data_IF_857806028062
#
_entry.id   IF_857806028062
#
_cell.length_a   1.000
_cell.length_b   1.000
_cell.length_c   1.000
_cell.angle_alpha   90.00
_cell.angle_beta   90.00
_cell.angle_gamma   90.00
#
_symmetry.space_group_name_H-M   'P 1'
#
loop_
_entity.id
_entity.type
_entity.pdbx_description
1 polymer ?
#
# COMPACT_ATOMS: atom_id res chain seq x y z
N UNK A 1 -19.79 40.72 -5.09
CA UNK A 1 -18.91 40.25 -4.23
C UNK A 1 -18.62 38.67 -4.19
N UNK A 2 -18.07 38.01 -5.06
CA UNK A 2 -17.70 36.45 -5.74
C UNK A 2 -17.08 36.18 -4.44
N UNK A 3 -18.18 35.34 -3.52
CA UNK A 3 -16.97 34.46 -2.21
C UNK A 3 -16.15 33.81 -3.00
N UNK A 4 -14.65 33.92 -2.95
CA UNK A 4 -13.34 33.06 -3.44
C UNK A 4 -13.56 31.91 -2.53
N UNK A 5 -14.29 30.86 -2.90
CA UNK A 5 -14.43 29.53 -1.84
C UNK A 5 -13.21 28.77 -2.44
N UNK A 6 -12.19 29.06 -1.60
CA UNK A 6 -10.85 27.78 -1.12
C UNK A 6 -11.35 26.89 -0.86
N UNK A 7 -11.40 25.70 -1.85
CA UNK A 7 -11.44 24.59 -1.89
C UNK A 7 -10.06 23.81 -1.42
N UNK A 8 -10.26 23.66 0.08
CA UNK A 8 -9.01 22.85 0.40
C UNK A 8 -9.14 21.81 0.18
N UNK A 9 -8.24 21.32 -0.63
CA UNK A 9 -7.76 19.84 -1.02
C UNK A 9 -6.77 19.08 0.09
N UNK A 10 -7.78 17.73 0.72
CA UNK A 10 -7.10 16.80 2.06
C UNK A 10 -5.54 16.92 1.47
N UNK A 11 -4.49 16.42 1.98
CA UNK A 11 -3.10 16.14 2.61
C UNK A 11 -3.11 14.91 1.46
N UNK A 12 -2.61 15.16 0.48
CA UNK A 12 -1.62 13.92 -0.56
C UNK A 12 -0.52 12.89 0.01
N UNK A 13 -1.18 11.42 0.31
CA UNK A 13 0.21 11.12 0.86
C UNK A 13 0.57 9.83 -0.38
N UNK A 14 1.67 8.80 0.01
CA UNK A 14 1.81 8.28 -1.29
C UNK A 14 1.94 6.38 -0.58
N UNK A 15 2.05 5.20 -1.48
CA UNK A 15 2.30 4.37 -1.29
C UNK A 15 3.77 4.28 -1.83
N UNK A 16 4.23 2.72 -1.33
CA UNK A 16 5.69 2.60 -1.83
C UNK A 16 6.23 1.15 -1.14
N UNK A 17 7.03 0.66 -1.71
CA UNK A 17 8.20 -0.18 -1.38
C UNK A 17 9.17 0.27 -0.58
N UNK A 18 9.42 -0.68 0.84
CA UNK A 18 10.64 -0.16 2.01
C UNK A 18 11.08 -1.59 1.87
N UNK A 19 12.59 -1.25 2.24
CA UNK A 19 13.42 -2.65 2.04
C UNK A 19 12.81 -3.02 4.15
N UNK A 20 13.92 -4.51 4.20
CA UNK A 20 13.36 -5.20 5.66
C UNK A 20 12.00 -5.64 5.83
N UNK A 21 11.68 -6.37 6.93
CA UNK A 21 10.54 -7.08 7.23
C UNK A 21 9.81 -6.78 8.38
N UNK A 22 10.19 -5.44 9.47
CA UNK A 22 9.63 -5.12 10.68
C UNK A 22 8.89 -3.90 10.02
N UNK A 23 7.44 -4.39 10.29
CA UNK A 23 6.22 -3.37 10.30
C UNK A 23 6.15 -2.05 10.91
N UNK A 24 6.57 -2.34 12.44
CA UNK A 24 6.77 -1.33 13.37
C UNK A 24 7.99 -0.48 13.13
N UNK A 25 9.39 -1.03 12.56
CA UNK A 25 10.62 0.10 12.53
C UNK A 25 10.42 0.80 11.24
N UNK A 26 9.31 0.31 10.35
CA UNK A 26 9.06 0.89 9.15
C UNK A 26 8.05 2.06 9.39
N UNK A 27 6.73 1.57 10.38
CA UNK A 27 5.59 2.63 10.58
C UNK A 27 6.79 3.89 11.21
N UNK A 28 7.48 3.30 12.89
CA UNK A 28 8.64 4.60 12.73
C UNK A 28 9.13 5.69 12.08
N UNK A 29 9.73 4.65 11.21
CA UNK A 29 10.65 5.44 9.79
C UNK A 29 9.78 6.27 9.06
N UNK A 30 8.77 6.00 8.35
CA UNK A 30 8.16 6.79 7.88
C UNK A 30 7.44 7.40 8.25
N UNK A 31 6.87 7.81 9.87
CA UNK A 31 6.38 8.83 10.22
C UNK A 31 7.19 10.00 11.29
N UNK A 32 8.34 9.42 11.37
CA UNK A 32 9.76 10.01 11.60
C UNK A 32 10.13 10.73 10.73
N UNK A 33 10.32 10.38 10.17
CA UNK A 33 10.94 10.95 8.31
C UNK A 33 9.81 12.48 7.40
N UNK A 34 8.29 11.54 7.37
CA UNK A 34 7.40 12.85 7.15
C UNK A 34 6.49 13.03 8.16
N UNK A 35 6.65 13.98 8.55
CA UNK A 35 5.90 14.39 9.51
C UNK A 35 4.20 14.60 9.32
N UNK A 36 4.34 15.43 8.27
CA UNK A 36 2.45 15.61 7.88
C UNK A 36 2.61 14.99 6.87
N UNK A 37 3.15 14.10 5.95
CA UNK A 37 2.96 13.32 4.70
C UNK A 37 3.19 11.91 5.10
N UNK A 38 2.71 11.22 6.14
CA UNK A 38 3.43 9.60 6.01
C UNK A 38 2.53 8.71 5.04
N UNK A 39 3.43 8.40 3.89
CA UNK A 39 3.04 7.44 3.45
C UNK A 39 2.74 6.03 3.72
N UNK A 40 1.76 5.03 3.08
CA UNK A 40 1.76 3.49 3.30
C UNK A 40 2.71 2.76 2.19
N UNK A 41 3.58 2.28 3.45
CA UNK A 41 4.50 1.53 3.23
C UNK A 41 4.34 0.18 2.77
N UNK A 42 5.09 -0.46 2.36
CA UNK A 42 4.88 -1.83 2.06
C UNK A 42 5.84 -2.72 2.23
N UNK A 43 6.11 -3.81 2.59
CA UNK A 43 7.13 -4.81 2.75
C UNK A 43 7.04 -6.27 2.04
N UNK A 44 7.67 -5.76 0.64
CA UNK A 44 8.07 -6.80 -0.13
C UNK A 44 8.81 -8.01 0.13
N UNK A 45 9.92 -8.28 1.29
CA UNK A 45 10.17 -9.10 1.41
C UNK A 45 9.98 -9.92 2.71
N UNK A 46 8.54 -9.58 3.34
CA UNK A 46 7.69 -10.38 4.28
C UNK A 46 7.35 -11.85 3.29
N UNK A 47 7.39 -11.63 2.30
CA UNK A 47 6.86 -12.34 1.21
C UNK A 47 5.30 -12.42 0.60
N UNK A 48 4.84 -13.03 -0.03
CA UNK A 48 3.50 -12.96 -0.96
C UNK A 48 2.71 -12.68 -0.09
N UNK A 49 1.40 -11.27 -0.48
CA UNK A 49 0.83 -10.81 0.36
C UNK A 49 1.40 -9.41 1.00
N UNK A 50 2.61 -9.29 1.25
CA UNK A 50 2.71 -8.09 1.59
C UNK A 50 3.45 -7.24 0.92
N UNK A 51 3.52 -7.47 -0.41
CA UNK A 51 3.50 -6.75 -1.34
C UNK A 51 2.44 -6.04 -2.19
N UNK A 52 2.24 -4.99 -3.11
CA UNK A 52 1.28 -4.26 -3.14
C UNK A 52 0.06 -5.35 -4.22
N UNK A 53 0.74 -5.92 -4.93
CA UNK A 53 -0.27 -6.99 -5.76
C UNK A 53 -0.99 -7.81 -4.60
N UNK A 54 -0.23 -8.76 -3.45
CA UNK A 54 -1.24 -9.90 -2.92
C UNK A 54 -1.99 -9.05 -2.04
N UNK A 55 -1.58 -7.38 -1.48
CA UNK A 55 -2.38 -7.01 -0.74
C UNK A 55 -3.68 -6.62 -1.44
N UNK A 56 -3.93 -6.06 -2.82
CA UNK A 56 -4.95 -5.29 -3.63
C UNK A 56 -5.68 -7.02 -3.40
N UNK A 57 -5.11 -7.87 -4.18
CA UNK A 57 -5.90 -9.13 -4.69
C UNK A 57 -6.52 -9.50 -3.29
N UNK A 58 -5.95 -9.48 -2.03
CA UNK A 58 -6.59 -10.05 -0.58
C UNK A 58 -8.09 -8.93 -0.68
N UNK A 59 -8.01 -7.91 -1.24
CA UNK A 59 -9.28 -6.89 -0.99
C UNK A 59 -10.75 -7.40 -1.53
N UNK A 60 -10.15 -8.11 -3.04
CA UNK A 60 -11.00 -8.43 -4.49
C UNK A 60 -11.91 -9.34 -4.21
N UNK A 61 -13.08 -9.30 -3.57
CA UNK A 61 -14.19 -10.46 -3.74
C UNK A 61 -14.29 -11.05 -4.90
N UNK A 62 -14.98 -12.38 -4.58
CA UNK A 62 -14.87 -13.15 -6.58
C UNK A 62 -13.97 -13.38 -6.72
N UNK A 63 -12.88 -12.54 -7.26
CA UNK A 63 -11.31 -12.47 -8.11
C UNK A 63 -10.40 -13.62 -7.14
N UNK A 64 -10.10 -14.66 -7.75
CA UNK A 64 -8.80 -15.30 -6.79
C UNK A 64 -7.49 -15.16 -7.77
N UNK A 65 -6.60 -14.92 -6.51
CA UNK A 65 -5.14 -14.86 -6.66
C UNK A 65 -4.62 -15.95 -6.35
N UNK A 66 -3.72 -16.60 -7.00
CA UNK A 66 -2.75 -17.79 -6.78
C UNK A 66 -1.05 -16.99 -6.75
N UNK A 67 0.04 -17.49 -5.90
CA UNK A 67 1.33 -16.87 -6.42
C UNK A 67 1.63 -18.49 -6.69
N UNK A 68 2.73 -18.16 -7.99
CA UNK A 68 3.24 -18.73 -8.12
C UNK A 68 4.94 -18.80 -8.93
N UNK A 69 5.54 -19.78 -8.85
CA UNK A 69 7.38 -18.73 -8.90
C UNK A 69 7.38 -18.13 -10.11
N UNK A 70 6.74 -17.70 -11.12
CA UNK A 70 6.62 -16.88 -12.08
C UNK A 70 6.04 -15.44 -11.84
N UNK A 71 5.41 -15.50 -10.87
CA UNK A 71 4.76 -14.37 -9.71
C UNK A 71 3.14 -14.49 -10.09
N UNK A 72 2.38 -13.30 -9.66
CA UNK A 72 1.06 -13.53 -9.28
C UNK A 72 -0.04 -14.10 -10.47
N UNK A 73 -0.82 -15.27 -10.15
CA UNK A 73 -1.74 -15.21 -11.70
C UNK A 73 -3.13 -15.37 -11.14
N UNK A 74 -4.23 -14.97 -11.99
CA UNK A 74 -5.83 -15.48 -11.68
C UNK A 74 -6.28 -16.73 -11.88
N UNK A 75 -7.16 -17.20 -10.98
CA UNK A 75 -7.63 -18.76 -10.68
C UNK A 75 -9.53 -18.53 -10.84
N UNK A 76 -9.62 -19.77 -11.46
CA UNK A 76 -11.25 -20.00 -11.10
C UNK A 76 -11.90 -20.01 -9.79
N UNK A 77 -10.54 -20.28 -9.15
CA UNK A 77 -11.32 -20.75 -8.27
C UNK A 77 -10.72 -20.48 -6.31
N UNK A 78 -10.92 -20.61 -5.52
CA UNK A 78 -10.21 -20.17 -4.69
C UNK A 78 -8.80 -21.26 -4.38
#
# INVERSE_FOLDING_TARGET
MSENTQVTFPAATGVGSMPGGDARETARTVTGSLEDFPYLAELPARGPGADMIGRTAGMLVELYARVEPSGWRLSDRP
#
